data_IF_386155795000
#
_entry.id   IF_386155795000
#
_cell.length_a   1.000
_cell.length_b   1.000
_cell.length_c   1.000
_cell.angle_alpha   90.00
_cell.angle_beta   90.00
_cell.angle_gamma   90.00
#
_symmetry.space_group_name_H-M   'P 1'
#
loop_
_entity.id
_entity.type
_entity.pdbx_description
1 polymer ?
#
# COMPACT_ATOMS: atom_id res chain seq x y z
N UNK A 1 1.51 17.88 14.61
CA UNK A 1 0.84 17.31 14.20
C UNK A 1 1.05 15.97 14.52
N UNK A 2 0.96 14.44 14.67
CA UNK A 2 1.32 13.64 14.25
C UNK A 2 0.33 12.93 13.43
N UNK A 3 0.48 13.09 12.03
CA UNK A 3 -0.96 12.14 11.09
C UNK A 3 -0.53 10.63 10.92
N UNK A 4 -1.53 10.40 10.59
CA UNK A 4 -1.77 8.85 10.88
C UNK A 4 -2.07 8.28 9.38
N UNK A 5 -2.20 6.89 9.40
CA UNK A 5 -3.55 6.57 8.17
C UNK A 5 -4.55 5.84 8.49
N UNK A 6 -5.82 5.80 8.46
CA UNK A 6 -7.17 5.28 9.23
C UNK A 6 -7.83 4.89 7.42
N UNK A 7 -8.88 4.09 8.11
CA UNK A 7 -9.82 3.90 6.38
C UNK A 7 -11.23 4.28 7.31
N UNK A 8 -12.28 4.37 5.76
CA UNK A 8 -13.18 4.77 5.79
C UNK A 8 -14.40 3.46 5.28
N UNK A 9 -15.04 2.79 5.55
CA UNK A 9 -15.59 1.54 4.88
C UNK A 9 -16.99 2.38 3.92
N UNK A 10 -16.74 2.41 2.82
CA UNK A 10 -17.65 2.37 1.91
C UNK A 10 -18.95 1.42 1.14
N UNK A 11 -18.47 0.27 1.30
CA UNK A 11 -19.30 -1.35 0.84
C UNK A 11 -18.38 -2.16 1.62
N UNK A 12 -19.44 -3.42 2.34
CA UNK A 12 -18.10 -4.27 2.64
C UNK A 12 -19.55 -5.46 2.55
N UNK A 13 -18.14 -6.43 2.44
CA UNK A 13 -19.49 -7.97 3.14
C UNK A 13 -18.71 -8.69 3.82
N UNK A 14 -19.96 -9.08 4.92
CA UNK A 14 -20.20 -9.53 5.98
C UNK A 14 -18.92 -8.98 7.22
N UNK A 15 -18.28 -7.91 6.87
CA UNK A 15 -17.65 -7.19 7.98
C UNK A 15 -16.05 -7.58 7.65
N UNK A 16 -15.70 -8.11 6.00
CA UNK A 16 -14.37 -8.76 6.02
C UNK A 16 -13.11 -7.30 5.68
N UNK A 17 -13.94 -6.78 4.81
CA UNK A 17 -12.94 -5.47 4.57
C UNK A 17 -12.78 -4.74 5.65
N UNK A 18 -13.33 -4.36 6.85
CA UNK A 18 -13.44 -3.65 8.19
C UNK A 18 -12.31 -4.37 8.66
N UNK A 19 -12.48 -5.37 9.03
CA UNK A 19 -10.94 -6.23 9.66
C UNK A 19 -9.93 -6.16 8.76
N UNK A 20 -9.66 -6.87 7.83
CA UNK A 20 -8.50 -5.97 6.95
C UNK A 20 -8.15 -5.06 6.54
N UNK A 21 -8.92 -3.73 6.41
CA UNK A 21 -8.87 -2.58 6.73
C UNK A 21 -7.73 -1.75 8.12
N UNK A 22 -8.34 -2.46 9.33
CA UNK A 22 -8.08 -2.27 10.53
C UNK A 22 -6.10 -2.93 10.72
N UNK A 23 -6.25 -4.28 9.69
CA UNK A 23 -5.03 -5.08 10.08
C UNK A 23 -3.63 -3.82 9.58
N UNK A 24 -3.92 -3.56 7.94
CA UNK A 24 -3.45 -2.89 6.90
C UNK A 24 -2.67 -1.78 7.53
N UNK A 25 -3.70 -0.72 7.96
CA UNK A 25 -3.61 0.70 8.54
C UNK A 25 -2.92 -0.18 9.73
N UNK A 26 -2.56 -0.87 10.72
CA UNK A 26 -1.87 -0.86 11.62
C UNK A 26 -0.67 -1.04 11.46
N UNK A 27 -0.14 -2.27 10.12
CA UNK A 27 0.75 -2.47 9.61
C UNK A 27 1.87 -1.26 9.22
N UNK A 28 1.03 0.08 8.37
CA UNK A 28 1.78 0.55 7.85
C UNK A 28 2.01 2.01 8.98
N UNK A 29 1.05 1.87 10.11
CA UNK A 29 1.20 2.89 11.10
C UNK A 29 2.38 2.04 12.30
N UNK A 30 2.79 1.24 12.44
CA UNK A 30 3.93 0.55 12.92
C UNK A 30 5.11 1.12 12.40
N UNK A 31 5.50 1.36 10.82
CA UNK A 31 6.40 1.54 10.69
C UNK A 31 6.66 3.37 10.31
N UNK A 32 5.41 3.18 10.13
CA UNK A 32 5.85 5.43 9.33
C UNK A 32 4.37 6.16 10.26
N UNK A 33 5.18 7.58 10.03
CA UNK A 33 3.79 9.05 10.31
C UNK A 33 3.78 9.24 8.97
N UNK A 34 2.75 9.32 8.36
CA UNK A 34 2.73 9.96 6.75
C UNK A 34 2.75 11.45 6.91
N UNK A 35 3.52 11.47 6.16
CA UNK A 35 3.58 13.49 5.49
C UNK A 35 1.95 14.20 6.40
N UNK A 36 1.09 13.84 5.53
CA UNK A 36 -0.36 14.33 5.93
C UNK A 36 -1.17 13.06 6.63
N UNK A 37 -2.09 13.49 7.05
CA UNK A 37 -2.97 12.55 7.61
C UNK A 37 -3.67 11.86 6.08
N UNK A 38 -4.17 10.46 6.25
CA UNK A 38 -4.73 9.55 5.19
C UNK A 38 -5.69 9.15 5.29
N UNK A 39 -6.41 8.68 4.49
CA UNK A 39 -8.08 7.45 4.63
C UNK A 39 -8.74 7.04 3.49
N UNK A 40 -7.63 5.75 3.88
CA UNK A 40 -8.07 4.81 2.49
C UNK A 40 -9.82 4.48 3.12
N UNK A 41 -10.24 4.43 1.63
CA UNK A 41 -11.80 4.29 1.55
C UNK A 41 -12.04 3.24 0.84
N UNK A 42 -12.21 2.12 1.47
CA UNK A 42 -12.59 0.78 0.89
C UNK A 42 -14.26 0.68 0.26
N UNK A 43 -14.37 0.15 -0.82
CA UNK A 43 -15.22 -0.33 -0.88
C UNK A 43 -15.29 -1.85 -1.76
N UNK A 44 -16.75 -2.33 -2.64
CA UNK A 44 -16.40 -3.37 -3.06
C UNK A 44 -16.77 -3.39 -4.51
N UNK A 45 -16.42 -4.10 -5.58
CA UNK A 45 -17.14 -4.16 -7.18
C UNK A 45 -17.72 -5.79 -7.24
N UNK A 46 -18.32 -6.04 -8.07
CA UNK A 46 -18.21 -6.96 -8.75
C UNK A 46 -17.61 -7.34 -9.90
N UNK A 47 -16.91 -8.49 -10.23
CA UNK A 47 -16.50 -8.68 -11.71
C UNK A 47 -16.40 -10.29 -11.68
N UNK A 48 -16.65 -10.68 -12.71
CA UNK A 48 -16.28 -12.66 -13.02
C UNK A 48 -14.72 -12.62 -13.32
N UNK A 49 -14.19 -11.56 -13.59
CA UNK A 49 -12.82 -11.88 -14.11
C UNK A 49 -11.82 -12.01 -12.79
N UNK A 50 -10.67 -12.01 -13.20
CA UNK A 50 -9.94 -12.33 -12.30
C UNK A 50 -9.15 -11.29 -11.25
N UNK A 51 -9.50 -9.93 -11.49
CA UNK A 51 -9.08 -8.46 -10.55
C UNK A 51 -9.28 -9.09 -9.43
N UNK A 52 -8.48 -8.71 -8.49
CA UNK A 52 -8.52 -9.38 -7.05
C UNK A 52 -9.02 -7.68 -6.39
N UNK A 53 -8.70 -6.80 -6.38
CA UNK A 53 -8.81 -5.31 -6.17
C UNK A 53 -8.27 -4.33 -7.17
N UNK A 54 -9.22 -2.95 -6.79
CA UNK A 54 -8.72 -1.75 -7.73
C UNK A 54 -8.36 -0.76 -7.03
N UNK A 55 -6.74 -0.10 -6.95
CA UNK A 55 -6.57 1.11 -6.54
C UNK A 55 -7.21 2.06 -7.71
N UNK A 56 -6.98 2.82 -6.97
CA UNK A 56 -7.73 4.14 -7.76
C UNK A 56 -6.32 5.46 -6.85
N UNK A 57 -6.11 6.78 -8.68
CA UNK A 57 -5.14 7.68 -8.07
C UNK A 57 -5.43 8.80 -6.49
N UNK A 58 -4.89 8.15 -5.68
CA UNK A 58 -5.41 9.04 -4.48
C UNK A 58 -5.38 10.52 -5.15
N UNK A 59 -6.90 11.44 -4.11
CA UNK A 59 -7.13 12.41 -4.11
C UNK A 59 -6.66 13.43 -2.81
N UNK A 60 -6.91 14.53 -2.60
CA UNK A 60 -6.40 15.43 -1.30
C UNK A 60 -7.31 15.96 -1.33
N UNK A 61 -8.27 16.64 -0.33
CA UNK A 61 -9.03 17.48 0.26
C UNK A 61 -8.80 18.02 1.65
N UNK A 62 -8.83 19.27 2.02
CA UNK A 62 -7.91 19.91 3.27
C UNK A 62 -7.15 19.58 3.57
N UNK A 63 -5.94 19.05 2.99
CA UNK A 63 -4.85 18.53 3.84
C UNK A 63 -5.26 16.82 3.96
N UNK A 64 -5.69 16.09 3.69
CA UNK A 64 -6.18 14.91 4.04
C UNK A 64 -5.99 14.20 2.84
N UNK A 65 -4.90 13.22 2.64
CA UNK A 65 -5.23 12.43 1.45
C UNK A 65 -6.13 11.10 1.49
N UNK A 66 -6.72 10.83 0.32
CA UNK A 66 -7.53 9.90 0.42
C UNK A 66 -7.20 8.91 -0.77
N UNK A 67 -7.31 7.76 -0.18
CA UNK A 67 -7.07 6.17 -1.72
C UNK A 67 -7.74 5.56 -1.13
N UNK A 68 -8.62 5.64 -2.54
CA UNK A 68 -10.07 4.63 -2.77
C UNK A 68 -9.51 3.15 -3.50
N UNK A 69 -10.18 2.53 -2.96
CA UNK A 69 -9.49 0.98 -2.57
C UNK A 69 -10.69 -0.06 -2.72
N UNK A 70 -10.96 -0.73 -4.12
CA UNK A 70 -12.54 -1.58 -4.52
C UNK A 70 -12.18 -3.14 -4.30
N UNK A 71 -12.13 -3.95 -3.36
CA UNK A 71 -11.87 -5.61 -3.60
C UNK A 71 -13.48 -6.35 -4.12
N UNK A 72 -13.06 -7.25 -4.84
CA UNK A 72 -13.96 -8.11 -5.70
C UNK A 72 -14.63 -8.85 -5.23
N UNK A 73 -16.19 -8.81 -4.62
CA UNK A 73 -17.05 -9.27 -3.82
C UNK A 73 -16.45 -10.93 -4.24
N UNK A 74 -15.83 -11.56 -5.09
CA UNK A 74 -15.47 -12.86 -5.35
C UNK A 74 -14.48 -13.40 -5.02
N UNK A 75 -13.50 -12.77 -4.83
CA UNK A 75 -11.79 -13.10 -3.83
C UNK A 75 -12.40 -12.88 -2.13
N UNK A 76 -13.31 -11.60 -1.77
CA UNK A 76 -13.95 -11.74 -0.21
C UNK A 76 -14.32 -12.85 -0.36
N UNK A 77 -15.14 -13.91 -1.00
CA UNK A 77 -15.62 -15.25 -0.45
C UNK A 77 -14.64 -16.53 -0.42
N UNK A 78 -13.25 -16.42 -0.94
CA UNK A 78 -12.11 -16.98 -1.17
C UNK A 78 -11.13 -16.96 -0.13
N UNK A 79 -10.69 -15.67 -0.04
CA UNK A 79 -9.69 -14.95 1.45
C UNK A 79 -10.54 -15.03 2.61
N UNK A 80 -9.19 -15.05 3.57
CA UNK A 80 -9.48 -15.33 4.58
C UNK A 80 -8.91 -13.46 5.48
N UNK A 81 -8.96 -13.12 6.43
CA UNK A 81 -8.89 -11.85 6.53
C UNK A 81 -7.40 -10.96 6.29
N UNK A 82 -6.19 -12.31 6.70
CA UNK A 82 -5.06 -11.88 6.17
C UNK A 82 -4.65 -11.97 4.66
N UNK A 83 -4.86 -12.86 3.40
CA UNK A 83 -5.34 -12.42 2.37
C UNK A 83 -5.67 -10.93 1.87
N UNK A 84 -7.10 -10.88 2.16
CA UNK A 84 -7.51 -9.61 1.92
C UNK A 84 -6.72 -8.31 2.57
N UNK A 85 -5.70 -8.54 3.96
CA UNK A 85 -5.36 -7.60 4.38
C UNK A 85 -4.03 -7.23 3.64
N UNK A 86 -2.70 -8.31 3.14
CA UNK A 86 -2.26 -7.94 2.53
C UNK A 86 -2.66 -7.23 1.15
N UNK A 87 -3.07 -7.50 0.46
CA UNK A 87 -3.64 -6.80 -0.61
C UNK A 87 -3.90 -5.61 -0.33
N UNK A 88 -4.69 -5.38 0.55
CA UNK A 88 -5.02 -3.64 1.26
C UNK A 88 -3.67 -3.25 1.44
N UNK A 89 -2.61 -3.59 2.10
CA UNK A 89 -1.21 -3.09 2.33
C UNK A 89 -0.55 -3.04 1.21
N UNK A 90 -0.44 -3.67 0.17
CA UNK A 90 -0.18 -2.99 -0.83
C UNK A 90 -0.39 -2.11 -1.82
N UNK A 91 -2.00 -1.67 -1.70
CA UNK A 91 -2.59 -0.64 -2.33
C UNK A 91 -3.01 0.87 -1.29
N UNK A 92 -2.32 0.53 -0.23
CA UNK A 92 -2.09 2.07 0.60
C UNK A 92 -0.44 2.01 0.42
N UNK A 93 0.49 1.52 0.09
CA UNK A 93 1.83 1.32 -0.41
C UNK A 93 1.87 2.73 -1.74
N UNK A 94 1.09 2.13 -2.44
CA UNK A 94 0.85 3.14 -3.61
C UNK A 94 0.12 4.62 -3.17
N UNK A 95 -0.95 4.55 -2.35
CA UNK A 95 -1.67 5.64 -1.65
C UNK A 95 -0.46 6.65 -0.82
N UNK A 96 0.66 6.04 -0.32
CA UNK A 96 1.91 6.43 0.40
C UNK A 96 2.56 7.26 -0.88
N UNK A 97 2.97 7.03 -1.95
CA UNK A 97 3.66 7.23 -2.96
C UNK A 97 4.35 6.56 -4.05
N UNK A 98 4.08 5.28 -4.17
CA UNK A 98 4.79 4.14 -4.36
C UNK A 98 4.43 4.13 -5.93
N UNK A 99 5.02 4.67 -7.26
CA UNK A 99 4.19 4.64 -8.79
C UNK A 99 3.22 5.67 -9.19
N UNK A 100 3.86 6.88 -8.20
CA UNK A 100 3.58 8.41 -8.50
C UNK A 100 4.75 9.12 -8.60
N UNK A 101 4.79 10.80 -9.56
CA UNK A 101 5.26 11.33 -10.02
C UNK A 101 6.40 11.33 -8.86
N UNK A 102 6.89 11.60 -7.82
CA UNK A 102 8.04 11.22 -7.15
C UNK A 102 8.75 10.10 -7.29
N UNK A 103 8.15 8.99 -7.22
CA UNK A 103 8.86 7.54 -7.59
C UNK A 103 9.23 7.70 -8.95
N UNK A 104 8.31 8.10 -9.69
CA UNK A 104 8.52 7.89 -11.06
C UNK A 104 10.26 8.96 -11.51
N UNK A 105 10.59 10.01 -10.43
CA UNK A 105 12.03 10.69 -10.38
C UNK A 105 12.90 9.69 -10.51
N UNK A 106 12.36 9.36 -9.17
CA UNK A 106 13.37 8.19 -8.39
C UNK A 106 14.27 6.75 -9.25
N UNK A 107 14.29 6.39 -10.46
CA UNK A 107 14.67 5.28 -11.33
C UNK A 107 15.15 5.95 -12.68
N UNK A 108 15.90 5.15 -13.37
CA UNK A 108 15.72 5.25 -14.70
C UNK A 108 14.79 4.58 -15.32
N UNK A 109 14.10 5.03 -15.87
CA UNK A 109 12.76 3.95 -16.79
C UNK A 109 12.95 3.15 -17.74
N UNK A 110 14.34 2.71 -18.15
CA UNK A 110 14.87 1.88 -18.87
C UNK A 110 15.51 0.76 -18.82
N UNK A 111 16.19 0.72 -17.15
CA UNK A 111 16.43 0.10 -16.57
C UNK A 111 15.77 -0.52 -15.00
N UNK A 112 15.28 0.26 -14.85
CA UNK A 112 14.65 0.42 -13.26
C UNK A 112 14.98 0.52 -12.24
N UNK A 113 16.85 0.61 -12.47
CA UNK A 113 17.77 1.33 -11.69
C UNK A 113 17.66 2.53 -10.78
N UNK A 114 17.41 2.36 -9.63
CA UNK A 114 17.32 3.50 -8.99
C UNK A 114 18.65 4.29 -8.70
N UNK A 115 18.92 6.14 -9.12
CA UNK A 115 19.83 6.90 -9.48
C UNK A 115 20.87 7.26 -7.83
N UNK A 116 21.81 7.24 -8.29
CA UNK A 116 22.86 7.51 -7.31
C UNK A 116 22.60 7.96 -5.93
N UNK A 117 21.77 9.11 -6.05
CA UNK A 117 20.83 10.13 -5.37
C UNK A 117 20.23 9.86 -4.45
N UNK A 118 19.44 8.36 -4.69
CA UNK A 118 18.80 7.90 -3.71
C UNK A 118 19.19 7.08 -2.81
N UNK A 119 19.84 6.52 -3.42
CA UNK A 119 20.83 5.08 -2.65
C UNK A 119 21.96 5.50 -1.71
N UNK A 120 22.13 6.93 -1.63
CA UNK A 120 23.17 7.75 -1.10
C UNK A 120 22.04 7.72 0.27
N UNK A 121 20.97 8.01 0.24
CA UNK A 121 20.10 8.30 1.44
C UNK A 121 19.21 6.70 2.11
N UNK A 122 18.79 5.98 1.17
CA UNK A 122 18.42 4.50 1.21
C UNK A 122 19.30 3.60 0.33
N UNK A 123 20.67 2.84 1.48
CA UNK A 123 21.53 1.92 -0.15
C UNK A 123 21.00 0.69 -0.23
N UNK A 124 20.43 0.04 0.81
CA UNK A 124 19.56 -0.93 -0.15
C UNK A 124 18.66 -0.84 -1.85
N UNK A 125 18.69 0.41 -2.17
CA UNK A 125 18.19 0.78 -3.42
C UNK A 125 18.78 0.67 -4.44
N UNK A 126 20.57 0.58 -4.03
CA UNK A 126 21.18 0.13 -4.72
C UNK A 126 21.27 -1.18 -5.71
N UNK A 127 20.49 -2.19 -4.89
CA UNK A 127 19.92 -3.90 -5.26
C UNK A 127 19.04 -4.02 -5.73
N UNK A 128 18.13 -2.83 -5.67
CA UNK A 128 16.62 -2.92 -5.99
C UNK A 128 16.44 -2.44 -7.47
N UNK A 129 15.42 -2.90 -8.33
CA UNK A 129 14.76 -2.59 -9.66
C UNK A 129 13.72 -2.31 -9.56
N UNK A 130 13.00 -1.35 -10.16
CA UNK A 130 11.39 -1.54 -10.76
C UNK A 130 10.99 -1.76 -11.56
N UNK A 131 10.14 -2.36 -11.43
CA UNK A 131 9.21 -3.31 -12.85
C UNK A 131 9.41 -2.22 -14.11
N UNK A 132 9.83 -2.97 -15.63
CA UNK A 132 9.44 -1.99 -16.31
C UNK A 132 9.14 -2.90 -17.80
N UNK A 133 8.28 -4.15 -17.41
CA UNK A 133 7.42 -4.70 -18.31
C UNK A 133 5.87 -4.83 -17.63
N UNK A 134 5.37 -5.54 -18.47
CA UNK A 134 4.07 -5.82 -17.61
C UNK A 134 2.75 -4.85 -18.08
N UNK A 135 3.23 -3.87 -18.80
CA UNK A 135 1.97 -2.95 -19.04
C UNK A 135 2.02 -1.82 -18.06
N UNK A 136 0.84 -0.64 -18.46
CA UNK A 136 0.63 0.55 -17.49
C UNK A 136 0.09 0.37 -16.22
N UNK A 137 -0.74 -0.46 -15.83
CA UNK A 137 -1.26 -1.13 -14.11
C UNK A 137 0.34 -1.72 -13.74
N UNK A 138 1.16 -1.98 -14.29
CA UNK A 138 2.35 -2.26 -13.11
C UNK A 138 3.43 -1.75 -13.54
N UNK A 139 4.09 -1.95 -14.53
CA UNK A 139 5.09 -1.06 -15.07
C UNK A 139 5.37 0.05 -14.05
N UNK A 140 6.70 0.50 -13.55
CA UNK A 140 7.05 1.79 -13.16
C UNK A 140 6.41 2.21 -11.61
N UNK A 141 5.65 0.91 -11.61
CA UNK A 141 4.75 1.21 -9.71
C UNK A 141 4.86 0.65 -8.50
N UNK A 142 5.99 -0.94 -9.49
CA UNK A 142 6.22 -1.92 -8.43
C UNK A 142 8.07 -1.76 -8.25
N UNK A 143 8.13 -3.11 -7.30
CA UNK A 143 9.43 -3.77 -7.31
C UNK A 143 8.89 -4.74 -8.50
N UNK A 144 10.40 -5.23 -9.90
CA UNK A 144 10.39 -5.85 -10.48
C UNK A 144 10.01 -7.15 -9.94
N UNK A 145 9.45 -8.16 -10.86
CA UNK A 145 8.60 -9.15 -10.74
C UNK A 145 9.60 -10.47 -10.26
N UNK A 146 10.80 -9.71 -11.89
CA UNK A 146 11.06 -11.27 -11.75
C UNK A 146 12.68 -11.15 -11.05
N UNK A 147 13.14 -10.58 -10.37
CA UNK A 147 14.02 -9.98 -9.21
C UNK A 147 13.68 -10.25 -7.60
N UNK A 148 12.21 -10.04 -7.70
CA UNK A 148 11.97 -9.79 -6.27
C UNK A 148 10.43 -10.49 -5.74
N UNK A 149 10.10 -11.08 -7.19
CA UNK A 149 8.67 -12.13 -6.92
C UNK A 149 7.67 -12.14 -5.51
N UNK A 150 8.25 -11.93 -4.53
CA UNK A 150 7.44 -12.50 -3.17
C UNK A 150 7.61 -11.11 -2.62
N UNK A 151 7.90 -10.34 -3.07
CA UNK A 151 8.01 -8.52 -2.18
C UNK A 151 6.25 -8.46 -2.50
N UNK A 152 5.80 -8.14 -1.37
CA UNK A 152 4.32 -6.99 -0.96
C UNK A 152 4.13 -5.83 -2.48
N UNK A 153 5.07 -5.38 -2.75
CA UNK A 153 4.99 -4.45 -3.77
C UNK A 153 5.68 -4.74 -4.95
N UNK A 154 5.25 -5.86 -5.64
CA UNK A 154 5.92 -6.68 -6.57
C UNK A 154 4.35 -6.13 -7.72
N UNK A 155 3.82 -6.42 -8.74
CA UNK A 155 2.57 -6.46 -9.09
C UNK A 155 1.50 -7.54 -9.71
N UNK A 156 1.57 -8.61 -8.95
CA UNK A 156 1.38 -10.02 -8.99
C UNK A 156 0.71 -10.57 -7.66
N UNK A 157 -0.27 -10.81 -7.00
CA UNK A 157 -0.24 -11.13 -5.48
C UNK A 157 0.11 -12.70 -5.88
N UNK A 158 1.08 -12.75 -4.67
CA UNK A 158 1.29 -14.16 -4.34
C UNK A 158 0.64 -14.59 -2.90
N UNK A 159 0.50 -16.07 -2.74
CA UNK A 159 0.16 -16.42 -1.43
C UNK A 159 1.27 -16.42 -0.12
N UNK A 160 2.30 -16.23 -0.58
CA UNK A 160 3.61 -16.15 0.38
C UNK A 160 4.35 -14.78 0.54
N UNK A 161 3.63 -13.65 0.69
CA UNK A 161 4.23 -12.63 -0.02
C UNK A 161 5.33 -12.23 1.64
N UNK A 162 6.05 -11.33 1.08
CA UNK A 162 7.60 -10.97 2.11
C UNK A 162 7.57 -9.63 2.03
N UNK A 163 7.76 -8.76 2.99
CA UNK A 163 8.25 -7.53 2.92
C UNK A 163 10.13 -7.31 2.97
N UNK A 164 10.81 -6.74 1.98
CA UNK A 164 11.88 -6.06 2.22
C UNK A 164 12.04 -5.14 3.08
N UNK A 165 13.07 -4.65 3.79
CA UNK A 165 13.81 -3.46 4.77
C UNK A 165 13.37 -2.46 4.09
N UNK A 166 13.64 -2.32 2.39
CA UNK A 166 13.49 -1.71 1.74
C UNK A 166 12.40 -0.91 1.40
N UNK A 167 11.29 -1.52 1.19
CA UNK A 167 9.96 -0.88 0.95
C UNK A 167 9.38 -0.33 1.96
N UNK A 168 9.63 -0.50 3.69
CA UNK A 168 9.61 0.42 4.19
C UNK A 168 10.73 1.78 4.32
N UNK A 169 11.96 1.42 4.33
CA UNK A 169 12.45 2.47 4.00
C UNK A 169 12.71 3.64 2.98
N UNK A 170 11.93 3.07 1.29
CA UNK A 170 12.58 4.10 0.69
C UNK A 170 10.77 5.04 1.01
N UNK A 171 9.99 5.30 1.96
CA UNK A 171 9.14 5.51 2.61
C UNK A 171 9.76 7.40 3.45
N UNK A 172 10.74 7.40 3.40
CA UNK A 172 11.52 8.38 3.83
C UNK A 172 11.89 9.57 2.74
N UNK A 173 11.82 8.65 1.11
CA UNK A 173 11.90 9.59 0.07
C UNK A 173 10.61 9.73 -0.37
N UNK A 174 9.78 9.92 0.43
CA UNK A 174 8.19 9.65 -0.13
C UNK A 174 8.06 10.46 0.54
N UNK A 175 8.85 11.57 1.60
CA UNK A 175 8.57 12.54 2.70
C UNK A 175 7.80 11.82 3.81
N UNK A 176 7.75 10.79 4.24
CA UNK A 176 6.75 10.01 5.41
C UNK A 176 8.20 10.23 6.54
N UNK A 177 8.07 10.16 7.57
CA UNK A 177 8.23 9.56 8.66
C UNK A 177 8.55 8.18 9.08
N UNK A 178 9.47 7.52 8.62
CA UNK A 178 9.78 5.96 8.88
C UNK A 178 10.01 6.04 10.52
N UNK A 179 9.10 5.72 11.05
CA UNK A 179 9.84 5.48 12.79
C UNK A 179 10.36 3.88 13.12
N UNK A 180 10.15 2.87 12.74
CA UNK A 180 11.05 1.70 13.24
C UNK A 180 10.95 0.86 11.38
N UNK A 181 12.07 0.68 11.49
CA UNK A 181 12.86 0.01 10.33
C UNK A 181 12.74 -1.57 10.91
N UNK A 182 12.19 -2.14 9.74
CA UNK A 182 12.19 -3.85 9.31
C UNK A 182 13.83 -4.21 9.20
N UNK A 183 14.18 -5.15 10.43
CA UNK A 183 15.64 -5.45 10.34
C UNK A 183 15.95 -6.83 9.24
N UNK A 184 15.14 -7.39 8.63
CA UNK A 184 15.87 -8.23 7.44
C UNK A 184 13.85 -8.48 6.95
N UNK A 185 14.37 -9.25 5.86
CA UNK A 185 13.16 -9.99 5.02
C UNK A 185 12.42 -10.42 5.75
N UNK A 186 11.26 -10.64 6.00
CA UNK A 186 10.07 -11.09 7.04
C UNK A 186 8.58 -11.11 6.28
N UNK A 187 8.18 -12.31 6.28
CA UNK A 187 6.96 -13.09 5.58
C UNK A 187 5.78 -12.19 6.59
N UNK A 188 5.23 -11.57 5.39
CA UNK A 188 3.72 -10.22 5.12
C UNK A 188 2.58 -10.74 6.70
N UNK A 189 2.86 -12.39 6.70
CA UNK A 189 1.81 -12.75 7.52
C UNK A 189 2.21 -12.66 9.02
N UNK A 190 3.53 -12.87 9.03
CA UNK A 190 4.18 -12.83 10.58
C UNK A 190 3.76 -11.25 11.02
N UNK A 191 4.28 -10.12 10.06
CA UNK A 191 4.37 -8.90 10.45
C UNK A 191 2.99 -8.60 10.57
N UNK A 192 1.98 -9.18 10.07
CA UNK A 192 0.53 -8.48 9.99
C UNK A 192 -0.08 -9.04 11.60
N UNK A 193 0.17 -10.42 12.16
CA UNK A 193 0.21 -10.91 13.19
C UNK A 193 0.84 -10.41 14.04
N UNK A 194 1.84 -9.66 14.10
CA UNK A 194 2.32 -9.26 14.90
C UNK A 194 2.00 -7.22 15.16
N UNK A 195 0.85 -6.87 14.40
CA UNK A 195 0.18 -5.93 14.73
C UNK A 195 -1.30 -6.37 15.05
N UNK A 196 -1.55 -7.43 14.63
CA UNK A 196 -3.42 -7.63 15.76
C UNK A 196 -3.71 -7.65 16.84
N UNK A 197 -4.78 -7.05 17.10
CA UNK A 197 -4.27 -6.51 18.97
C UNK A 197 -3.98 -5.01 18.96
N UNK A 198 -2.90 -4.65 18.48
CA UNK A 198 -2.64 -3.19 18.43
C UNK A 198 -3.11 -1.86 18.09
N UNK A 199 -4.12 -1.47 19.21
CA UNK A 199 -4.93 -0.24 19.25
C UNK A 199 -4.18 0.84 19.33
N UNK A 200 -3.54 1.13 18.06
CA UNK A 200 -3.24 2.64 17.94
C UNK A 200 -4.00 3.82 18.77
N UNK A 201 -3.72 3.97 20.09
CA UNK A 201 -4.74 5.06 20.54
C UNK A 201 -4.64 6.49 20.37
N UNK A 202 -5.00 6.33 19.00
CA UNK A 202 -4.88 8.33 18.08
C UNK A 202 -6.63 8.40 17.86
N UNK A 203 -7.70 7.69 18.76
CA UNK A 203 -9.17 7.71 18.08
C UNK A 203 -9.51 9.10 18.19
N UNK A 204 -9.29 10.14 18.90
CA UNK A 204 -9.27 10.87 19.40
C UNK A 204 -9.08 12.41 17.76
N UNK A 205 -7.70 11.68 17.37
CA UNK A 205 -7.47 12.51 15.75
C UNK A 205 -7.83 12.15 15.06
N UNK A 206 -8.31 10.48 15.23
CA UNK A 206 -8.91 9.94 13.56
C UNK A 206 -10.33 10.25 14.01
N UNK A 207 -11.25 11.38 14.50
CA UNK A 207 -12.40 11.50 14.63
C UNK A 207 -12.72 12.59 14.12
N UNK A 208 -11.75 13.56 14.06
CA UNK A 208 -11.91 14.64 13.55
C UNK A 208 -11.54 15.01 12.06
N UNK A 209 -10.90 13.59 11.42
CA UNK A 209 -10.93 13.69 9.74
C UNK A 209 -12.43 13.51 9.56
N UNK A 210 -12.65 14.09 8.60
CA UNK A 210 -13.35 13.96 6.91
C UNK A 210 -13.16 12.76 6.72
N UNK A 211 -13.99 11.49 6.68
CA UNK A 211 -13.56 10.60 6.56
C UNK A 211 -14.10 9.75 4.77
N UNK A 212 -15.40 10.52 4.99
CA UNK A 212 -16.53 10.49 4.00
C UNK A 212 -16.33 10.82 2.63
N UNK A 213 -15.83 12.25 2.98
CA UNK A 213 -15.41 13.25 1.42
C UNK A 213 -14.68 12.18 0.25
N UNK A 214 -15.28 11.95 -0.93
CA UNK A 214 -15.65 11.37 -2.16
C UNK A 214 -15.52 12.75 -3.55
N UNK A 215 -14.67 11.83 -4.39
CA UNK A 215 -14.72 12.66 -5.75
C UNK A 215 -14.24 11.57 -6.69
N UNK A 216 -14.70 11.02 -7.88
CA UNK A 216 -14.25 10.52 -8.92
C UNK A 216 -13.02 10.35 -9.28
N UNK A 217 -12.12 9.52 -9.15
CA UNK A 217 -11.34 9.31 -9.11
C UNK A 217 -11.04 8.18 -10.30
N UNK A 218 -9.86 8.39 -11.53
CA UNK A 218 -9.34 6.84 -11.89
C UNK A 218 -9.25 5.62 -11.53
N UNK A 219 -9.03 4.73 -11.99
CA UNK A 219 -8.53 3.38 -11.76
C UNK A 219 -6.82 3.50 -12.46
N UNK A 220 -6.06 3.22 -11.30
CA UNK A 220 -4.44 3.62 -11.60
C UNK A 220 -3.81 1.71 -12.26
N UNK A 221 -4.70 0.99 -10.76
CA UNK A 221 -4.39 -0.56 -10.83
C UNK A 221 -5.39 -1.33 -10.57
N UNK A 222 -5.55 -2.39 -11.37
CA UNK A 222 -6.10 -3.63 -11.00
C UNK A 222 -4.94 -4.84 -10.56
N UNK A 223 -5.24 -4.96 -9.66
CA UNK A 223 -4.25 -6.54 -9.09
C UNK A 223 -4.86 -7.56 -9.75
N UNK A 224 -3.75 -8.43 -9.63
CA UNK A 224 -4.12 -9.72 -10.38
C UNK A 224 -3.37 -10.81 -9.60
N UNK A 225 -3.88 -12.13 -9.72
CA UNK A 225 -3.06 -13.43 -9.40
C UNK A 225 -1.85 -13.85 -10.44
#
# INVERSE_FOLDING_TARGET
>A
MNTLITYDIVSDKDGKLKDASKIACNFWNRFIIPKTPIVIRLGTFKSKGFVIARAYKPYSNKGIVYGPIEFNVKYLDLYDALDIAGTVIHEIGHTLGMGWDKWMDMFDRYTGEFKPGYWEEVPDLQDMTVETEFGPGTQYSHWDEKEFNLELMTGFKDPMEEVLPVTIAVMRLLEHTVIEELAELTDLDELMQQTDGVVFSRAGDVEKLDKSYSEEAEIMEELYF
#
